data_IF_126999618723
#
_entry.id   IF_126999618723
#
_cell.length_a   1.000
_cell.length_b   1.000
_cell.length_c   1.000
_cell.angle_alpha   90.00
_cell.angle_beta   90.00
_cell.angle_gamma   90.00
#
_symmetry.space_group_name_H-M   'P 1'
#
loop_
_entity.id
_entity.type
_entity.pdbx_description
1 polymer ?
#
# COMPACT_ATOMS: atom_id res chain seq x y z
N UNK A 1 -15.36 6.23 -12.15
CA UNK A 1 -15.43 5.79 -10.29
C UNK A 1 -14.56 6.24 -9.51
N UNK A 2 -14.84 6.81 -8.40
CA UNK A 2 -14.26 6.96 -7.59
C UNK A 2 -14.08 5.71 -6.43
N UNK A 3 -12.77 5.03 -5.60
CA UNK A 3 -12.89 3.98 -5.39
C UNK A 3 -12.50 4.17 -3.75
N UNK A 4 -13.13 3.84 -2.53
CA UNK A 4 -12.62 3.89 -1.34
C UNK A 4 -11.64 2.59 -0.98
N UNK A 5 -10.08 3.62 -0.40
CA UNK A 5 -9.32 2.91 0.02
C UNK A 5 -8.67 2.62 1.53
N UNK A 6 -8.43 2.05 2.06
CA UNK A 6 -7.98 2.06 3.34
C UNK A 6 -6.60 2.93 3.31
N UNK A 7 -6.81 3.88 4.56
CA UNK A 7 -5.20 4.77 4.45
C UNK A 7 -4.25 4.44 6.05
N UNK A 8 -3.59 3.58 5.96
CA UNK A 8 -2.98 2.95 7.06
C UNK A 8 -0.90 3.49 7.03
N UNK A 9 -0.99 4.63 7.70
CA UNK A 9 0.72 4.47 7.58
C UNK A 9 1.82 3.49 8.23
N UNK A 10 1.36 2.77 9.08
CA UNK A 10 1.89 1.38 9.50
C UNK A 10 1.27 -0.08 9.44
N UNK A 11 1.22 -0.80 8.92
CA UNK A 11 0.81 -1.99 9.29
C UNK A 11 1.65 -2.61 9.25
N UNK A 12 1.86 -3.91 10.42
CA UNK A 12 2.24 -5.09 10.59
C UNK A 12 1.43 -6.52 10.04
N UNK A 13 2.84 -7.45 9.58
CA UNK A 13 1.81 -8.49 9.85
C UNK A 13 1.40 -9.26 11.25
N UNK A 14 0.19 -9.59 10.80
CA UNK A 14 -0.61 -10.37 11.79
C UNK A 14 -0.97 -9.28 12.62
N UNK A 15 -0.63 -7.99 13.26
CA UNK A 15 -1.50 -6.80 14.25
C UNK A 15 -2.36 -5.98 13.27
N UNK A 16 -2.52 -5.83 12.36
CA UNK A 16 -3.21 -5.35 11.15
C UNK A 16 -2.80 -3.94 11.26
N UNK A 17 -3.15 -2.61 10.93
CA UNK A 17 -3.23 -1.24 11.45
C UNK A 17 -3.02 -0.97 12.38
N UNK A 18 -1.69 -0.51 12.71
CA UNK A 18 -1.53 0.57 14.29
C UNK A 18 -1.22 2.00 14.01
N UNK A 19 -0.94 2.53 13.06
CA UNK A 19 -1.44 3.94 12.37
C UNK A 19 -2.77 4.47 11.51
N UNK A 20 -3.69 4.22 11.73
CA UNK A 20 -4.93 4.31 10.97
C UNK A 20 -5.42 5.42 10.91
N UNK A 21 -5.42 5.61 9.80
CA UNK A 21 -6.17 7.46 9.40
C UNK A 21 -7.12 7.41 8.81
N UNK A 22 -8.01 5.87 8.78
CA UNK A 22 -9.22 6.00 7.89
C UNK A 22 -9.23 5.45 6.95
N UNK A 23 -9.71 6.29 5.89
CA UNK A 23 -9.99 5.74 4.46
C UNK A 23 -9.78 7.05 3.38
N UNK A 24 -9.34 6.54 2.24
CA UNK A 24 -8.92 7.72 1.11
C UNK A 24 -10.09 7.37 0.41
N UNK A 25 -10.45 8.69 -0.57
CA UNK A 25 -11.05 8.61 -1.84
C UNK A 25 -10.21 8.73 -3.18
N UNK A 26 -10.07 7.68 -4.02
CA UNK A 26 -9.45 8.00 -5.12
C UNK A 26 -10.02 8.88 -5.93
N UNK A 27 -9.41 9.78 -6.52
CA UNK A 27 -9.59 11.22 -7.82
C UNK A 27 -9.51 10.61 -9.24
N UNK A 28 -10.06 10.91 -10.17
CA UNK A 28 -9.54 10.25 -11.55
C UNK A 28 -8.07 10.15 -11.95
N UNK A 29 -7.93 8.65 -12.19
CA UNK A 29 -6.48 8.05 -12.77
C UNK A 29 -5.85 8.15 -11.58
N UNK A 30 -6.57 8.00 -10.11
CA UNK A 30 -5.61 7.14 -8.77
C UNK A 30 -6.60 5.62 -8.54
N UNK A 31 -5.80 4.94 -7.95
CA UNK A 31 -5.89 3.90 -7.53
C UNK A 31 -5.35 3.70 -5.79
N UNK A 32 -6.05 2.58 -5.31
CA UNK A 32 -5.67 2.03 -4.06
C UNK A 32 -4.31 1.66 -3.94
N UNK A 33 -3.31 1.69 -3.29
CA UNK A 33 -2.10 1.37 -2.81
C UNK A 33 -1.52 0.86 -1.99
N UNK A 34 -0.97 -0.29 -1.58
CA UNK A 34 -0.60 -1.11 -0.70
C UNK A 34 1.01 -1.33 -1.10
N UNK A 35 1.93 -0.72 0.08
CA UNK A 35 3.66 -0.70 0.06
C UNK A 35 4.21 -1.37 0.96
N UNK A 36 4.90 -2.51 0.18
CA UNK A 36 5.34 -3.99 1.18
C UNK A 36 7.16 -3.72 1.53
N UNK A 37 7.37 -3.45 2.63
CA UNK A 37 8.60 -3.25 2.81
C UNK A 37 9.47 -4.74 3.70
N UNK A 38 10.11 -5.29 3.10
CA UNK A 38 10.64 -6.49 3.19
C UNK A 38 12.20 -6.35 3.36
N UNK A 39 12.55 -7.24 4.95
CA UNK A 39 13.54 -6.80 5.30
C UNK A 39 14.48 -8.29 5.56
N UNK A 40 15.26 -8.97 4.87
CA UNK A 40 16.08 -10.14 5.21
C UNK A 40 15.02 -11.28 5.05
N UNK A 41 13.85 -11.49 3.79
CA UNK A 41 13.14 -12.17 3.41
C UNK A 41 11.60 -11.81 4.42
N UNK A 42 11.29 -11.48 5.27
CA UNK A 42 10.37 -11.04 6.28
C UNK A 42 9.88 -9.89 5.71
N UNK A 43 8.17 -9.54 6.20
CA UNK A 43 7.78 -8.38 5.69
C UNK A 43 8.21 -7.58 6.86
N UNK A 44 8.15 -6.73 6.88
CA UNK A 44 8.00 -5.93 8.48
C UNK A 44 7.16 -5.04 8.30
N UNK A 45 6.46 -4.52 7.52
CA UNK A 45 5.75 -3.61 7.50
C UNK A 45 4.58 -3.60 6.08
N UNK A 46 3.79 -2.71 6.46
CA UNK A 46 3.22 -2.32 4.88
C UNK A 46 2.33 -0.76 4.95
N UNK A 47 2.65 0.25 4.47
CA UNK A 47 2.26 1.53 4.07
C UNK A 47 0.72 1.20 3.19
N UNK A 48 -0.24 1.55 3.30
CA UNK A 48 -1.54 1.21 2.41
C UNK A 48 -2.20 3.34 2.34
N UNK A 49 -2.79 3.21 0.95
CA UNK A 49 -3.77 4.44 0.86
C UNK A 49 -4.36 4.58 -0.39
N UNK A 50 -3.92 6.05 -1.08
CA UNK A 50 -4.33 6.10 -2.28
C UNK A 50 -3.34 6.70 -3.05
N UNK A 51 -3.01 6.36 -3.92
CA UNK A 51 -1.77 6.96 -5.43
C UNK A 51 -1.92 8.29 -5.48
N UNK A 52 -0.83 8.82 -5.31
CA UNK A 52 -0.65 9.71 -5.97
C UNK A 52 -0.87 10.40 -7.69
N UNK A 53 -0.06 9.22 -8.04
CA UNK A 53 0.36 9.07 -9.86
C UNK A 53 0.11 7.64 -10.16
N UNK A 54 -0.10 7.43 -11.01
CA UNK A 54 -0.24 5.43 -11.48
C UNK A 54 1.35 5.20 -12.05
N UNK A 55 2.19 6.13 -11.88
CA UNK A 55 4.15 5.93 -11.58
C UNK A 55 4.08 5.42 -10.63
N UNK A 56 3.23 5.13 -9.45
CA UNK A 56 3.65 4.45 -8.05
C UNK A 56 3.25 2.78 -7.81
N UNK A 57 2.15 2.32 -8.89
CA UNK A 57 2.06 1.09 -8.81
C UNK A 57 3.18 0.35 -9.88
N UNK A 58 3.33 -1.17 -9.30
CA UNK A 58 3.90 -2.19 -9.82
C UNK A 58 5.20 -2.01 -9.44
N UNK A 59 5.99 -1.25 -8.44
CA UNK A 59 7.13 -1.06 -8.19
C UNK A 59 7.92 -2.44 -7.62
N UNK A 60 8.88 -2.86 -8.30
CA UNK A 60 9.97 -3.37 -6.99
C UNK A 60 11.05 -3.47 -6.80
N UNK A 61 11.37 -2.47 -5.68
CA UNK A 61 12.80 -2.30 -5.79
C UNK A 61 13.75 -3.39 -4.61
N UNK A 62 15.00 -4.25 -5.69
CA UNK A 62 15.71 -4.63 -4.55
C UNK A 62 16.69 -4.59 -4.12
N UNK A 63 17.16 -4.19 -2.86
CA UNK A 63 18.78 -4.18 -2.52
C UNK A 63 19.32 -5.70 -1.64
N UNK A 64 20.42 -5.55 -1.15
CA UNK A 64 21.30 -6.50 -0.88
C UNK A 64 20.40 -7.71 0.55
N UNK A 65 19.79 -6.53 1.17
CA UNK A 65 18.71 -6.98 2.69
C UNK A 65 17.34 -6.64 2.33
N UNK A 66 17.15 -5.59 1.75
CA UNK A 66 15.80 -4.51 1.58
C UNK A 66 14.76 -4.92 0.54
N UNK A 67 13.70 -5.26 0.47
CA UNK A 67 12.47 -5.22 -0.67
C UNK A 67 11.70 -4.25 -0.78
N UNK A 68 11.50 -3.48 -1.69
CA UNK A 68 10.04 -2.28 -1.24
C UNK A 68 9.53 -2.92 -2.58
N UNK A 69 8.31 -2.93 -2.46
CA UNK A 69 7.46 -3.95 -3.68
C UNK A 69 5.65 -3.11 -3.11
N UNK A 70 5.53 -2.11 -4.53
CA UNK A 70 3.94 -1.36 -4.48
C UNK A 70 3.41 -2.30 -5.09
N UNK A 71 1.79 -2.59 -4.63
CA UNK A 71 0.98 -3.24 -5.51
C UNK A 71 -0.62 -1.92 -5.61
N UNK A 72 -1.16 -2.49 -6.42
CA UNK A 72 -2.33 -1.22 -6.88
C UNK A 72 -3.69 -2.04 -7.65
N UNK A 73 -4.79 -2.18 -6.86
CA UNK A 73 -5.88 -2.15 -7.17
C UNK A 73 -6.79 -1.30 -7.46
N UNK A 74 -7.65 -1.70 -8.13
CA UNK A 74 -8.97 -0.83 -8.33
C UNK A 74 -10.87 -1.13 -7.94
N UNK A 75 -10.88 -1.78 -6.14
CA UNK A 75 -11.97 -2.20 -6.09
C UNK A 75 -11.96 -1.54 -4.18
N UNK A 76 -13.11 -1.04 -3.90
CA UNK A 76 -13.13 -0.90 -2.57
C UNK A 76 -12.58 -1.39 -1.59
N UNK A 77 -11.48 -0.82 -0.55
CA UNK A 77 -10.90 -1.80 0.20
C UNK A 77 -9.91 -2.97 -0.18
N UNK A 78 -9.71 -3.10 -1.24
CA UNK A 78 -8.68 -3.95 -2.32
C UNK A 78 -7.33 -3.69 -1.54
N UNK A 79 -7.01 -2.98 -0.87
CA UNK A 79 -5.40 -2.65 -0.27
C UNK A 79 -5.30 -3.58 1.33
N UNK A 80 -5.90 -4.55 1.06
CA UNK A 80 -6.02 -5.37 2.88
C UNK A 80 -4.64 -5.54 2.76
#
# INVERSE_FOLDING_TARGET
MSVICRECNLSLPFHGCLLDLGTCKTKPGQFCIKEIYTKFGIQWYSVKGCTRNHNQCFKRIVTNYEVYSTHCCHKPFCNF
#
